data_IF_134634829313
#
_entry.id   IF_134634829313
#
_cell.length_a   1.000
_cell.length_b   1.000
_cell.length_c   1.000
_cell.angle_alpha   90.00
_cell.angle_beta   90.00
_cell.angle_gamma   90.00
#
_symmetry.space_group_name_H-M   'P 1'
#
loop_
_entity.id
_entity.type
_entity.pdbx_description
1 polymer ?
#
# COMPACT_ATOMS: atom_id res chain seq x y z
N UNK A 1 -11.23 -20.70 -7.44
CA UNK A 1 -9.66 -19.81 -7.07
C UNK A 1 -8.96 -20.16 -8.34
N UNK A 2 -8.37 -20.58 -9.32
CA UNK A 2 -8.12 -20.31 -10.59
C UNK A 2 -7.98 -19.46 -11.57
N UNK A 3 -9.23 -19.31 -11.44
CA UNK A 3 -9.84 -17.83 -11.84
C UNK A 3 -9.40 -16.38 -11.88
N UNK A 4 -9.25 -16.56 -10.47
CA UNK A 4 -9.24 -15.18 -9.82
C UNK A 4 -7.46 -15.40 -9.38
N UNK A 5 -7.18 -16.34 -9.40
CA UNK A 5 -5.45 -16.39 -9.70
C UNK A 5 -4.92 -15.92 -10.95
N UNK A 6 -5.89 -16.60 -12.25
CA UNK A 6 -5.36 -15.86 -13.29
C UNK A 6 -5.60 -14.43 -13.65
N UNK A 7 -6.91 -13.85 -13.34
CA UNK A 7 -7.03 -12.44 -14.07
C UNK A 7 -6.12 -11.59 -12.54
N UNK A 8 -5.98 -11.70 -11.20
CA UNK A 8 -5.55 -11.06 -10.23
C UNK A 8 -4.17 -10.93 -9.95
N UNK A 9 -3.10 -12.18 -10.32
CA UNK A 9 -1.95 -12.68 -9.51
C UNK A 9 -0.95 -11.38 -9.81
N UNK A 10 -0.81 -11.16 -11.16
CA UNK A 10 0.19 -9.83 -11.76
C UNK A 10 -0.43 -8.72 -10.94
N UNK A 11 -1.35 -8.25 -10.73
CA UNK A 11 -1.31 -7.07 -10.04
C UNK A 11 -1.16 -7.16 -8.78
N UNK A 12 -1.57 -8.38 -8.00
CA UNK A 12 -1.73 -7.98 -6.26
C UNK A 12 0.47 -8.91 -6.32
N UNK A 13 1.12 -9.61 -7.08
CA UNK A 13 1.92 -9.33 -7.17
C UNK A 13 2.76 -8.07 -6.96
N UNK A 14 2.21 -7.23 -8.34
CA UNK A 14 2.81 -6.16 -8.76
C UNK A 14 3.16 -5.05 -7.43
N UNK A 15 1.56 -5.00 -6.39
CA UNK A 15 1.56 -4.50 -5.21
C UNK A 15 2.32 -4.74 -4.12
N UNK A 16 2.70 -6.24 -4.00
CA UNK A 16 3.21 -6.72 -2.72
C UNK A 16 4.66 -6.45 -3.21
N UNK A 17 4.89 -6.48 -3.96
CA UNK A 17 6.36 -6.18 -4.41
C UNK A 17 6.79 -4.53 -4.23
N UNK A 18 6.19 -3.78 -4.56
CA UNK A 18 6.40 -2.08 -4.42
C UNK A 18 6.07 -2.37 -3.28
N UNK A 19 5.76 -2.57 -2.05
CA UNK A 19 5.69 -2.49 -0.82
C UNK A 19 7.11 -3.58 -0.13
N UNK A 20 7.56 -4.77 -0.65
CA UNK A 20 8.67 -5.35 -0.02
C UNK A 20 9.66 -5.13 -0.63
N UNK A 21 9.99 -4.52 -1.83
CA UNK A 21 10.91 -4.65 -3.06
C UNK A 21 12.14 -5.72 -2.89
N UNK A 22 11.26 -7.08 -3.14
CA UNK A 22 12.33 -7.94 -2.91
C UNK A 22 11.33 -8.76 -3.54
N UNK A 23 11.39 -9.93 -4.87
CA UNK A 23 11.11 -11.05 -5.67
C UNK A 23 10.25 -11.73 -5.31
N UNK A 24 11.30 -12.74 -4.32
CA UNK A 24 11.04 -13.84 -3.15
C UNK A 24 9.62 -13.64 -2.84
N UNK A 25 10.28 -12.65 -1.78
CA UNK A 25 8.92 -12.40 -0.55
C UNK A 25 7.84 -11.98 -1.38
N UNK A 26 7.62 -11.04 -2.23
CA UNK A 26 6.55 -10.53 -3.29
C UNK A 26 5.93 -11.87 -4.22
N UNK A 27 6.45 -13.02 -4.12
CA UNK A 27 5.83 -14.11 -4.54
C UNK A 27 5.55 -14.95 -3.24
N UNK A 28 5.87 -15.00 -2.31
CA UNK A 28 5.45 -15.73 -1.08
C UNK A 28 4.58 -15.30 -0.31
N UNK A 29 4.35 -13.68 -0.52
CA UNK A 29 3.03 -12.91 0.38
C UNK A 29 2.29 -13.06 -1.12
N UNK A 30 1.86 -13.36 -2.43
CA UNK A 30 1.00 -13.41 -3.12
C UNK A 30 0.32 -15.01 -2.96
N UNK A 31 1.16 -15.85 -2.73
CA UNK A 31 0.46 -17.25 -2.65
C UNK A 31 0.06 -17.35 -1.04
N UNK A 32 0.40 -16.99 0.17
CA UNK A 32 -0.09 -16.81 1.18
C UNK A 32 -1.58 -15.61 0.75
N UNK A 33 -1.54 -15.03 0.39
CA UNK A 33 -2.47 -13.75 -0.19
C UNK A 33 -3.81 -14.42 -0.29
N UNK A 34 -3.77 -15.35 -1.58
CA UNK A 34 -4.34 -16.16 -2.30
C UNK A 34 -4.95 -17.48 -1.33
N UNK A 35 -4.18 -18.06 -0.42
CA UNK A 35 -4.57 -18.83 0.55
C UNK A 35 -5.76 -18.31 1.67
N UNK A 36 -5.32 -17.18 2.06
CA UNK A 36 -5.76 -16.51 2.91
C UNK A 36 -7.53 -15.93 2.34
N UNK A 37 -7.45 -15.54 1.07
CA UNK A 37 -8.64 -15.37 -0.08
C UNK A 37 -9.10 -16.64 0.09
N UNK A 38 -8.77 -17.88 -0.07
CA UNK A 38 -9.61 -18.93 -0.09
C UNK A 38 -10.50 -19.32 1.30
N UNK A 39 -9.67 -19.00 2.34
CA UNK A 39 -9.78 -19.71 3.79
C UNK A 39 -11.08 -18.29 4.51
N UNK A 40 -11.10 -17.20 3.47
CA UNK A 40 -11.73 -16.11 3.73
C UNK A 40 -13.02 -16.12 2.70
N UNK A 41 -13.18 -16.83 2.10
CA UNK A 41 -14.12 -16.31 0.60
C UNK A 41 -15.18 -15.97 1.21
N UNK A 42 -16.26 -16.60 2.41
CA UNK A 42 -16.84 -16.43 2.94
C UNK A 42 -17.59 -14.97 3.39
N UNK A 43 -16.62 -14.33 3.57
CA UNK A 43 -16.76 -13.07 4.48
C UNK A 43 -16.40 -12.23 3.41
N UNK A 44 -16.48 -12.19 1.93
CA UNK A 44 -16.54 -11.02 1.07
C UNK A 44 -18.14 -10.90 0.70
N UNK A 45 -18.32 -9.31 0.87
CA UNK A 45 -19.68 -8.91 0.47
C UNK A 45 -19.03 -8.10 -1.01
N UNK A 46 -20.42 -8.32 -1.51
CA UNK A 46 -20.33 -7.41 -2.88
C UNK A 46 -20.42 -5.74 -2.69
N UNK A 47 -21.48 -5.83 -1.53
CA UNK A 47 -21.79 -4.34 -1.19
C UNK A 47 -20.57 -3.23 -0.60
N UNK A 48 -19.82 -4.23 -0.24
CA UNK A 48 -18.38 -3.60 0.70
C UNK A 48 -17.24 -3.18 -0.64
N UNK A 49 -17.44 -3.55 -1.54
CA UNK A 49 -16.52 -3.20 -2.85
C UNK A 49 -16.35 -4.44 -3.65
N UNK A 50 -15.47 -3.68 -4.74
CA UNK A 50 -15.03 -4.97 -5.99
C UNK A 50 -13.88 -5.96 -5.41
N UNK A 51 -14.05 -7.06 -5.75
CA UNK A 51 -13.19 -8.54 -5.50
C UNK A 51 -11.92 -7.72 -5.59
N UNK A 52 -11.62 -7.02 -6.49
CA UNK A 52 -10.17 -6.36 -6.70
C UNK A 52 -9.52 -5.70 -4.90
N UNK A 53 -10.68 -4.83 -4.84
CA UNK A 53 -10.46 -4.16 -3.79
C UNK A 53 -10.02 -4.90 -2.22
N UNK A 54 -11.20 -6.26 -2.36
CA UNK A 54 -11.29 -6.80 -1.20
C UNK A 54 -9.53 -7.83 -1.47
N UNK A 55 -9.26 -8.29 -2.39
CA UNK A 55 -8.24 -8.73 -2.65
C UNK A 55 -6.76 -8.19 -2.31
N UNK A 56 -6.52 -6.73 -3.12
CA UNK A 56 -5.69 -6.19 -2.56
C UNK A 56 -5.27 -5.59 -0.88
N UNK A 57 -6.38 -5.42 -0.38
CA UNK A 57 -6.35 -5.05 1.13
C UNK A 57 -5.65 -6.22 1.68
N UNK A 58 -6.02 -7.93 1.67
CA UNK A 58 -5.82 -9.00 2.04
C UNK A 58 -3.80 -8.46 2.07
N UNK A 59 -3.38 -8.41 0.69
CA UNK A 59 -2.31 -8.29 0.54
C UNK A 59 -1.50 -7.45 0.81
N UNK A 60 -2.14 -6.38 0.94
CA UNK A 60 -1.51 -5.46 1.62
C UNK A 60 -1.65 -5.25 3.07
N UNK A 61 -2.37 -5.70 3.90
CA UNK A 61 -2.14 -5.95 5.33
C UNK A 61 -0.81 -6.92 5.29
N UNK A 62 -0.95 -8.27 4.61
CA UNK A 62 0.48 -9.07 4.81
C UNK A 62 1.66 -8.37 4.51
N UNK A 63 1.70 -7.85 3.30
CA UNK A 63 3.07 -6.94 2.88
C UNK A 63 3.41 -5.75 3.97
N UNK A 64 2.52 -5.14 4.12
CA UNK A 64 2.62 -4.59 5.85
C UNK A 64 3.11 -4.90 7.21
N UNK A 65 2.85 -5.95 7.41
CA UNK A 65 3.07 -6.91 8.20
C UNK A 65 4.55 -7.76 8.39
N UNK A 66 5.18 -7.93 7.10
CA UNK A 66 6.23 -8.69 6.85
C UNK A 66 7.15 -7.22 7.08
N UNK A 67 7.08 -6.09 6.44
CA UNK A 67 7.80 -4.83 6.44
C UNK A 67 8.14 -4.46 7.85
N UNK A 68 7.04 -4.49 8.76
CA UNK A 68 6.96 -4.57 10.49
C UNK A 68 7.77 -5.24 10.77
N UNK A 69 7.65 -6.54 10.57
CA UNK A 69 8.62 -7.73 11.45
C UNK A 69 9.89 -7.67 11.15
N UNK A 70 10.17 -7.75 9.79
CA UNK A 70 11.53 -7.13 9.23
C UNK A 70 12.58 -6.42 10.04
N UNK A 71 11.46 -5.15 10.32
CA UNK A 71 11.92 -3.66 10.69
C UNK A 71 12.04 -3.80 12.84
N UNK A 72 11.14 -4.30 12.93
CA UNK A 72 11.44 -5.35 14.77
C UNK A 72 12.65 -5.90 14.60
N UNK A 73 13.25 -6.89 13.80
CA UNK A 73 14.10 -8.05 14.05
C UNK A 73 15.72 -6.96 13.55
N UNK A 74 15.65 -6.46 12.75
CA UNK A 74 16.68 -5.64 12.24
C UNK A 74 17.14 -4.57 13.62
N UNK A 75 16.26 -3.71 14.22
CA UNK A 75 17.00 -3.03 14.91
C UNK A 75 16.68 -1.54 13.97
N UNK A 76 16.31 -1.56 12.86
CA UNK A 76 16.30 -0.07 12.33
C UNK A 76 16.33 1.24 13.14
N UNK A 77 17.05 1.96 12.75
CA UNK A 77 17.03 3.59 13.63
C UNK A 77 16.21 4.32 12.81
N UNK A 78 15.31 5.27 13.51
CA UNK A 78 14.92 6.13 12.31
C UNK A 78 15.82 7.41 11.17
N UNK A 79 16.95 7.46 11.41
CA UNK A 79 17.58 8.21 10.50
C UNK A 79 18.28 6.75 8.88
N UNK A 80 17.89 5.86 9.20
CA UNK A 80 18.40 5.10 8.07
C UNK A 80 17.19 5.09 7.35
N UNK A 81 16.04 5.33 7.19
CA UNK A 81 14.62 5.32 7.10
C UNK A 81 14.45 6.61 6.08
N UNK A 82 14.99 7.48 6.39
CA UNK A 82 15.05 8.79 5.55
C UNK A 82 16.03 8.36 4.12
N UNK A 83 17.05 7.09 4.47
CA UNK A 83 18.02 6.71 3.49
C UNK A 83 17.39 6.35 2.27
N UNK A 84 16.45 5.34 2.81
CA UNK A 84 15.71 3.99 2.18
C UNK A 84 14.67 4.40 1.34
N UNK A 85 14.80 5.61 0.51
CA UNK A 85 13.88 5.95 -0.30
C UNK A 85 14.54 5.18 -2.11
N UNK A 86 14.37 3.64 -1.35
CA UNK A 86 15.00 2.94 -2.74
C UNK A 86 13.42 2.71 -3.61
N UNK A 87 12.48 3.29 -3.44
CA UNK A 87 11.70 2.45 -4.88
C UNK A 87 12.15 2.19 -5.45
N UNK A 88 11.92 1.23 -6.10
CA UNK A 88 12.86 0.33 -7.31
C UNK A 88 12.31 1.22 -7.96
N UNK A 89 13.32 1.19 -9.58
CA UNK A 89 13.11 2.03 -10.85
C UNK A 89 11.85 1.80 -11.26
N UNK A 90 10.88 3.19 -11.69
CA UNK A 90 9.76 3.26 -12.61
C UNK A 90 9.60 1.85 -13.49
N UNK A 91 11.06 1.91 -14.36
CA UNK A 91 10.88 1.19 -15.59
C UNK A 91 10.28 -0.24 -15.81
N UNK A 92 10.51 -1.05 -15.23
CA UNK A 92 10.12 -2.44 -15.17
C UNK A 92 8.75 -2.52 -14.96
N UNK A 93 8.13 -1.63 -14.27
CA UNK A 93 6.99 -2.11 -13.44
C UNK A 93 5.79 -1.26 -13.88
N UNK A 94 6.06 -0.20 -14.99
CA UNK A 94 5.05 0.71 -15.65
C UNK A 94 3.99 0.02 -16.48
N UNK A 95 5.04 -1.37 -17.39
CA UNK A 95 3.79 -1.87 -17.56
C UNK A 95 2.87 -2.68 -17.15
N UNK A 96 2.75 -3.30 -16.09
CA UNK A 96 1.95 -4.16 -15.02
C UNK A 96 1.11 -2.72 -14.62
N UNK A 97 1.31 -1.83 -14.16
CA UNK A 97 0.72 -0.57 -13.58
C UNK A 97 0.18 0.50 -14.60
N UNK A 98 0.57 0.50 -15.83
CA UNK A 98 -0.43 1.28 -17.23
C UNK A 98 -1.95 0.69 -16.73
N UNK A 99 -2.20 0.32 -15.59
CA UNK A 99 -4.11 0.51 -15.92
C UNK A 99 -4.21 2.10 -15.16
N UNK A 100 -4.98 2.45 -15.72
CA UNK A 100 -5.79 3.99 -15.72
C UNK A 100 -5.61 4.31 -14.51
N UNK A 101 -6.45 3.56 -13.87
CA UNK A 101 -6.41 3.84 -12.57
C UNK A 101 -5.11 3.59 -11.32
N UNK A 102 -4.17 3.01 -11.93
CA UNK A 102 -2.94 3.30 -11.02
C UNK A 102 -2.07 4.76 -11.24
N UNK A 103 -2.23 5.19 -12.79
CA UNK A 103 -1.78 6.45 -12.96
C UNK A 103 -2.71 7.56 -12.41
N UNK A 104 -3.49 7.41 -12.35
CA UNK A 104 -5.14 8.09 -11.73
C UNK A 104 -4.72 8.44 -10.45
N UNK A 105 -4.37 7.19 -9.58
CA UNK A 105 -3.73 7.17 -8.21
C UNK A 105 -2.65 7.90 -7.99
N UNK A 106 -1.76 7.96 -8.68
CA UNK A 106 -0.14 8.84 -8.52
C UNK A 106 -0.80 10.24 -8.56
N UNK A 107 -1.84 10.57 -9.93
CA UNK A 107 -1.70 11.97 -10.00
C UNK A 107 -2.25 12.51 -8.80
N UNK A 108 -3.45 11.65 -7.86
CA UNK A 108 -4.08 12.34 -6.70
C UNK A 108 -3.51 11.93 -5.94
N UNK A 109 -2.57 11.74 -5.72
CA UNK A 109 -1.23 11.53 -4.76
C UNK A 109 -0.56 12.88 -5.03
N UNK A 110 -0.11 12.89 -6.28
CA UNK A 110 0.37 14.33 -6.79
C UNK A 110 -0.08 15.42 -6.19
N UNK A 111 -1.41 16.01 -6.34
CA UNK A 111 -2.15 16.73 -5.86
C UNK A 111 -2.29 17.09 -4.43
N UNK A 112 -2.06 15.95 -3.58
CA UNK A 112 -1.71 16.05 -1.84
C UNK A 112 -1.07 17.60 -1.57
N UNK A 113 -0.86 18.05 -0.95
CA UNK A 113 0.46 18.79 0.18
C UNK A 113 1.47 17.95 0.56
N UNK A 114 2.33 18.32 0.13
CA UNK A 114 3.53 17.25 0.71
C UNK A 114 3.41 16.61 2.17
N UNK A 115 2.69 17.34 2.79
CA UNK A 115 2.58 16.69 4.49
C UNK A 115 1.72 15.86 4.65
N UNK A 116 0.84 15.72 3.75
CA UNK A 116 -0.43 14.97 3.53
C UNK A 116 0.09 13.58 2.73
N UNK A 117 0.72 13.91 1.76
CA UNK A 117 1.38 12.58 0.84
C UNK A 117 2.01 12.08 1.65
N UNK A 118 3.54 12.48 2.40
CA UNK A 118 3.93 12.07 3.46
C UNK A 118 4.27 10.93 4.45
N UNK A 119 2.31 11.73 5.44
CA UNK A 119 2.23 10.45 5.80
C UNK A 119 1.30 9.28 5.73
N UNK A 120 0.81 9.55 4.35
CA UNK A 120 -0.02 8.31 3.47
C UNK A 120 1.12 7.53 3.07
N UNK A 121 2.30 7.81 2.74
CA UNK A 121 3.33 7.51 2.44
C UNK A 121 4.23 6.38 3.16
N UNK A 122 4.28 7.21 4.26
CA UNK A 122 4.60 6.04 5.70
C UNK A 122 3.97 5.61 6.08
N UNK A 123 2.50 6.09 6.32
CA UNK A 123 1.50 4.61 6.84
C UNK A 123 1.75 3.46 5.67
N UNK A 124 1.00 3.84 4.59
CA UNK A 124 0.49 3.03 3.58
C UNK A 124 1.50 1.87 3.13
N UNK A 125 2.42 2.74 2.36
CA UNK A 125 3.34 2.27 1.71
C UNK A 125 4.81 1.58 2.77
N UNK A 126 5.09 2.42 3.43
CA UNK A 126 6.28 1.82 4.70
C UNK A 126 6.04 1.37 6.14
N UNK A 127 4.83 0.94 5.93
CA UNK A 127 3.87 0.40 7.10
C UNK A 127 4.29 1.25 8.44
N UNK A 128 4.57 2.04 9.15
CA UNK A 128 4.57 3.27 9.73
C UNK A 128 3.08 2.94 10.54
N UNK A 129 3.34 2.83 12.07
CA UNK A 129 2.20 3.16 12.46
C UNK A 129 1.81 4.86 13.13
N UNK A 130 0.80 5.26 13.41
CA UNK A 130 0.34 6.67 13.57
C UNK A 130 1.71 7.34 14.40
N UNK A 131 2.01 6.18 15.38
CA UNK A 131 3.08 7.15 16.98
C UNK A 131 4.70 6.92 15.69
N UNK A 132 4.52 5.64 15.60
CA UNK A 132 6.14 5.92 14.92
C UNK A 132 6.20 7.08 13.90
N UNK A 133 5.52 7.72 12.77
CA UNK A 133 5.55 8.99 12.14
C UNK A 133 5.47 9.68 13.10
N UNK A 134 4.42 9.94 14.54
CA UNK A 134 4.53 11.40 14.93
C UNK A 134 5.69 11.66 15.43
N UNK A 135 6.81 10.29 16.42
CA UNK A 135 8.04 10.26 16.85
C UNK A 135 8.73 10.69 15.41
N UNK A 136 8.66 10.19 14.24
CA UNK A 136 9.98 10.56 13.42
C UNK A 136 9.95 11.66 12.66
N UNK A 137 8.59 12.41 12.80
CA UNK A 137 8.17 13.83 12.11
C UNK A 137 8.41 14.48 12.60
N UNK A 138 8.67 14.34 14.01
CA UNK A 138 8.53 15.46 15.26
C UNK A 138 7.35 16.22 15.15
N UNK A 139 6.51 15.13 15.05
CA UNK A 139 4.48 15.57 15.20
C UNK A 139 3.93 15.36 16.48
N UNK A 140 2.92 15.93 16.49
CA UNK A 140 1.69 15.79 17.85
C UNK A 140 1.15 14.18 16.75
N UNK A 141 1.00 12.99 17.58
CA UNK A 141 0.07 12.53 17.35
C UNK A 141 -1.83 12.78 16.48
N UNK A 142 -2.22 13.67 17.08
CA UNK A 142 -3.00 13.98 16.33
C UNK A 142 -3.16 15.15 15.21
N UNK A 143 -1.72 15.89 15.05
CA UNK A 143 -1.35 16.17 13.50
C UNK A 143 -1.06 15.16 12.42
N UNK A 144 -0.76 13.72 12.87
CA UNK A 144 -0.59 12.91 12.07
C UNK A 144 -1.88 12.40 11.51
N UNK A 145 -3.01 11.67 12.40
CA UNK A 145 -4.06 11.61 12.47
C UNK A 145 -5.34 12.63 11.55
N UNK A 146 -4.50 13.81 11.79
CA UNK A 146 -5.43 14.85 11.46
C UNK A 146 -5.45 15.15 9.47
N UNK A 147 -3.53 14.72 9.52
CA UNK A 147 -3.31 15.07 8.05
C UNK A 147 -3.45 13.30 7.53
N UNK A 148 -3.44 12.22 7.54
CA UNK A 148 -3.84 11.42 6.96
C UNK A 148 -5.39 11.17 6.56
N UNK A 149 -6.22 11.71 7.40
CA UNK A 149 -7.93 12.29 7.43
C UNK A 149 -8.15 12.91 6.42
N UNK A 150 -7.57 14.20 6.39
CA UNK A 150 -7.59 15.51 5.47
C UNK A 150 -6.82 14.62 3.70
N UNK A 151 -6.07 14.03 3.90
CA UNK A 151 -5.07 13.60 2.98
C UNK A 151 -6.00 12.62 2.11
N UNK A 152 -6.74 11.41 2.78
CA UNK A 152 -7.64 10.42 2.23
C UNK A 152 -9.00 10.96 1.54
N UNK A 153 -9.42 12.35 2.69
CA UNK A 153 -10.65 12.89 2.05
C UNK A 153 -9.88 13.55 0.16
N UNK A 154 -9.40 14.43 -0.02
CA UNK A 154 -8.85 14.99 -0.48
C UNK A 154 -8.65 13.90 -2.10
N UNK A 155 -7.63 12.90 -1.09
CA UNK A 155 -7.62 11.69 -2.35
C UNK A 155 -8.93 11.21 -3.11
N UNK A 156 -9.86 11.03 -2.42
CA UNK A 156 -10.93 10.68 -2.66
C UNK A 156 -11.91 11.46 -3.82
N UNK A 157 -11.84 12.47 -3.37
CA UNK A 157 -12.10 13.92 -3.51
C UNK A 157 -11.75 13.67 -5.01
N UNK A 158 -10.29 14.03 -5.50
CA UNK A 158 -9.89 14.17 -7.04
C UNK A 158 -10.03 12.74 -7.84
N UNK A 159 -9.82 11.60 -6.97
CA UNK A 159 -10.03 10.55 -8.15
C UNK A 159 -11.56 10.49 -8.16
N UNK A 160 -12.77 10.78 -7.46
CA UNK A 160 -13.69 11.21 -8.17
C UNK A 160 -14.04 12.16 -9.03
N UNK A 161 -13.37 12.33 -9.03
CA UNK A 161 -12.94 14.27 -10.54
C UNK A 161 -12.73 13.03 -11.99
N UNK A 162 -11.69 12.67 -11.81
CA UNK A 162 -11.14 11.63 -12.37
C UNK A 162 -11.98 10.52 -12.99
N UNK A 163 -13.05 9.99 -12.44
CA UNK A 163 -13.83 8.89 -13.12
C UNK A 163 -13.71 7.80 -12.59
N UNK A 164 -12.67 7.44 -11.58
CA UNK A 164 -13.01 6.38 -10.38
C UNK A 164 -13.93 5.60 -9.56
#
# INVERSE_FOLDING_TARGET
MAILYQRYSSLLYAFAYRIVADHQVAEDLLQESFLAVWQRASSYSPQLGAVYTWLAAITHHRAIDYVRSRRSYVGFTLDEVKTASNAPSPDAWDEVWRSVQAAQVREAMEMLPAEQRQVIELAYFQGWTHAEIAAGCQLLLGTVKGRLRLGLIRMKHVLAQIGV
#
